data_IF_087412882437
#
_entry.id   IF_087412882437
#
_cell.length_a   1.000
_cell.length_b   1.000
_cell.length_c   1.000
_cell.angle_alpha   90.00
_cell.angle_beta   90.00
_cell.angle_gamma   90.00
#
_symmetry.space_group_name_H-M   'P 1'
#
loop_
_entity.id
_entity.type
_entity.pdbx_description
1 polymer ?
#
# COMPACT_ATOMS: atom_id res chain seq x y z
N UNK A 1 -4.17 -23.83 18.89
CA UNK A 1 -4.94 -23.06 18.72
C UNK A 1 -4.16 -22.25 17.52
N UNK A 2 -2.96 -21.19 17.48
CA UNK A 2 -2.64 -20.92 16.83
C UNK A 2 -2.00 -21.87 15.37
N UNK A 3 -1.71 -22.84 15.81
CA UNK A 3 -1.27 -23.83 14.91
C UNK A 3 -2.39 -23.97 13.99
N UNK A 4 -3.26 -24.15 14.25
CA UNK A 4 -4.96 -24.61 13.74
C UNK A 4 -5.64 -23.25 13.07
N UNK A 5 -5.14 -22.34 13.55
CA UNK A 5 -5.66 -21.00 12.70
C UNK A 5 -4.78 -21.14 11.77
N UNK A 6 -3.11 -20.93 11.96
CA UNK A 6 -3.00 -20.98 10.69
C UNK A 6 -2.98 -21.97 9.69
N UNK A 7 -3.86 -22.99 9.90
CA UNK A 7 -3.52 -24.07 8.69
C UNK A 7 -5.20 -23.73 8.35
N UNK A 8 -6.02 -22.95 8.81
CA UNK A 8 -7.34 -22.55 8.67
C UNK A 8 -7.05 -21.71 7.21
N UNK A 9 -6.20 -20.53 7.30
CA UNK A 9 -5.41 -19.17 6.05
C UNK A 9 -4.97 -19.51 5.59
N UNK A 10 -4.50 -20.87 5.26
CA UNK A 10 -3.42 -21.09 4.24
C UNK A 10 -1.71 -20.57 4.71
N UNK A 11 -1.48 -20.62 6.03
CA UNK A 11 -0.26 -20.44 5.69
C UNK A 11 0.55 -18.55 5.43
N UNK A 12 -0.10 -17.83 4.72
CA UNK A 12 0.80 -16.58 3.99
C UNK A 12 -0.06 -15.53 4.46
N UNK A 13 -1.26 -15.13 5.24
CA UNK A 13 -1.80 -14.20 5.93
C UNK A 13 -1.11 -14.04 6.85
N UNK A 14 0.11 -12.83 7.35
CA UNK A 14 0.29 -12.37 8.72
C UNK A 14 -0.67 -12.75 10.12
N UNK A 15 -0.35 -13.08 10.78
CA UNK A 15 -1.36 -13.36 12.34
C UNK A 15 -1.51 -11.87 12.73
N UNK A 16 -2.78 -11.10 12.37
CA UNK A 16 -3.01 -9.92 13.25
C UNK A 16 -3.07 -9.81 14.83
N UNK A 17 -2.01 -9.23 15.43
CA UNK A 17 -2.61 -9.31 16.98
C UNK A 17 -4.19 -9.15 17.33
N UNK A 18 -5.02 -8.50 16.36
CA UNK A 18 -6.55 -8.29 17.03
C UNK A 18 -7.13 -8.97 16.19
N UNK A 19 -7.15 -10.02 15.62
CA UNK A 19 -7.44 -11.36 15.12
C UNK A 19 -7.55 -12.24 16.27
N UNK A 20 -5.93 -12.59 16.62
CA UNK A 20 -5.58 -13.61 17.89
C UNK A 20 -6.10 -12.94 19.01
N UNK A 21 -5.82 -11.72 19.33
CA UNK A 21 -6.86 -11.10 20.50
C UNK A 21 -8.49 -11.68 20.59
N UNK A 22 -9.37 -11.36 19.47
CA UNK A 22 -10.44 -11.31 19.05
C UNK A 22 -10.79 -12.88 19.37
N UNK A 23 -10.30 -14.11 18.96
CA UNK A 23 -9.75 -15.49 19.03
C UNK A 23 -9.37 -15.85 20.71
N UNK A 24 -8.67 -15.09 20.86
CA UNK A 24 -8.28 -15.91 22.57
C UNK A 24 -9.94 -15.24 23.43
N UNK A 25 -10.26 -13.90 23.26
CA UNK A 25 -11.55 -13.15 23.65
C UNK A 25 -12.89 -14.50 24.05
N UNK A 26 -12.79 -15.03 22.83
CA UNK A 26 -13.87 -16.17 22.41
C UNK A 26 -13.53 -17.47 22.93
N UNK A 27 -12.69 -17.69 22.69
CA UNK A 27 -11.84 -18.96 23.27
C UNK A 27 -11.96 -19.18 24.98
N UNK A 28 -11.48 -18.00 25.54
CA UNK A 28 -11.06 -17.90 26.94
C UNK A 28 -12.47 -17.09 27.78
N UNK A 29 -13.33 -16.61 26.92
CA UNK A 29 -14.12 -15.94 27.43
C UNK A 29 -13.80 -14.79 28.66
N UNK A 30 -12.48 -14.42 28.62
CA UNK A 30 -11.51 -13.10 29.06
C UNK A 30 -11.26 -11.84 28.23
N UNK A 31 -11.49 -10.40 28.31
CA UNK A 31 -10.95 -9.61 27.42
C UNK A 31 -9.84 -9.89 27.86
N UNK A 32 -8.96 -9.31 26.57
CA UNK A 32 -7.99 -9.09 26.45
C UNK A 32 -7.06 -8.00 25.85
N UNK A 33 -8.26 -7.15 26.06
CA UNK A 33 -8.23 -5.32 25.23
C UNK A 33 -7.30 -4.62 26.34
N UNK A 34 -7.28 -5.16 27.13
CA UNK A 34 -6.16 -3.90 28.24
C UNK A 34 -4.61 -4.21 27.20
N UNK A 35 -4.15 -2.73 27.65
CA UNK A 35 -2.72 -2.59 26.96
C UNK A 35 -1.61 -3.53 27.27
N UNK A 36 -1.86 -4.33 29.02
CA UNK A 36 -0.56 -4.85 29.12
C UNK A 36 -0.79 -6.40 28.42
N UNK A 37 -2.42 -7.03 28.55
CA UNK A 37 -2.58 -8.00 28.00
C UNK A 37 -2.15 -8.14 26.22
N UNK A 38 -2.14 -6.70 25.74
CA UNK A 38 -2.05 -6.89 24.03
C UNK A 38 -1.30 -6.76 23.93
N UNK A 39 0.33 -6.44 25.27
CA UNK A 39 1.55 -6.71 24.79
C UNK A 39 2.00 -7.74 24.72
N UNK A 40 1.75 -8.93 25.87
CA UNK A 40 1.74 -9.70 26.23
C UNK A 40 1.77 -10.87 25.17
N UNK A 41 0.26 -10.71 24.56
CA UNK A 41 -0.04 -11.14 23.31
C UNK A 41 0.98 -11.19 21.87
N UNK A 42 1.28 -9.40 21.99
CA UNK A 42 2.29 -9.26 20.82
C UNK A 42 3.56 -9.45 20.85
N UNK A 43 4.25 -10.01 22.13
CA UNK A 43 5.23 -10.46 22.23
C UNK A 43 5.77 -11.92 21.93
N UNK A 44 4.08 -12.76 22.18
CA UNK A 44 4.34 -14.54 22.03
C UNK A 44 4.15 -14.49 20.46
N UNK A 45 3.55 -13.20 19.77
CA UNK A 45 3.00 -13.53 18.21
C UNK A 45 4.77 -13.72 17.64
N UNK A 46 5.10 -12.04 18.37
CA UNK A 46 6.81 -12.19 17.72
C UNK A 46 7.91 -13.00 17.97
N UNK A 47 7.72 -13.66 19.09
CA UNK A 47 8.53 -14.74 19.31
C UNK A 47 7.79 -16.11 18.56
N UNK A 48 6.66 -15.87 18.15
CA UNK A 48 6.40 -17.31 17.71
C UNK A 48 6.64 -17.08 16.08
N UNK A 49 6.66 -16.11 15.64
CA UNK A 49 7.47 -15.52 14.41
C UNK A 49 8.53 -15.95 13.90
N UNK A 50 9.66 -15.71 15.03
CA UNK A 50 11.06 -15.99 15.18
C UNK A 50 11.50 -17.15 15.26
N UNK A 51 10.76 -18.19 15.11
CA UNK A 51 10.48 -19.69 15.14
C UNK A 51 11.14 -20.80 14.07
N UNK A 52 12.29 -21.20 13.55
CA UNK A 52 12.90 -21.43 12.25
C UNK A 52 12.01 -22.06 11.35
N UNK A 53 10.80 -22.70 12.06
CA UNK A 53 9.80 -22.83 11.01
C UNK A 53 9.08 -22.34 10.26
N UNK A 54 9.05 -20.94 10.72
CA UNK A 54 8.59 -19.48 10.08
C UNK A 54 9.53 -19.32 8.50
N UNK A 55 10.49 -19.19 8.57
CA UNK A 55 11.67 -19.68 7.15
C UNK A 55 11.25 -19.69 5.75
N UNK A 56 10.18 -20.07 5.89
CA UNK A 56 9.25 -20.33 4.72
C UNK A 56 8.49 -19.15 4.56
N UNK A 57 7.52 -18.72 5.34
CA UNK A 57 6.88 -17.72 5.37
C UNK A 57 8.01 -16.41 5.31
N UNK A 58 9.04 -15.93 5.78
CA UNK A 58 9.77 -15.25 5.31
C UNK A 58 10.38 -14.90 4.15
N UNK A 59 10.82 -16.39 3.19
CA UNK A 59 10.75 -16.45 1.86
C UNK A 59 9.87 -16.43 0.80
N UNK A 60 8.19 -16.35 1.27
CA UNK A 60 7.18 -15.97 0.38
C UNK A 60 7.27 -14.94 -0.19
N UNK A 61 7.21 -15.03 -1.36
CA UNK A 61 7.52 -13.57 -2.65
C UNK A 61 6.08 -13.80 -3.52
N UNK A 62 4.99 -12.93 -3.33
CA UNK A 62 4.71 -12.19 -4.90
C UNK A 62 5.39 -11.40 -5.87
N UNK A 63 5.92 -11.90 -6.91
CA UNK A 63 6.13 -12.00 -8.29
C UNK A 63 5.23 -11.47 -9.11
N UNK A 64 5.10 -9.87 -9.83
CA UNK A 64 3.95 -9.36 -10.70
C UNK A 64 4.81 -8.43 -10.90
N UNK A 65 4.99 -8.64 -12.73
CA UNK A 65 6.10 -8.05 -13.69
C UNK A 65 7.20 -7.50 -12.98
N UNK A 66 7.99 -6.31 -12.66
CA UNK A 66 8.76 -5.91 -12.02
C UNK A 66 8.72 -6.20 -10.70
N UNK A 67 7.77 -6.05 -10.17
CA UNK A 67 7.50 -6.36 -8.67
C UNK A 67 7.93 -7.73 -8.40
N UNK A 68 8.37 -7.64 -6.75
CA UNK A 68 8.22 -9.11 -5.86
C UNK A 68 8.11 -8.23 -4.44
N UNK A 69 6.76 -8.68 -4.03
CA UNK A 69 6.40 -8.21 -2.82
C UNK A 69 6.91 -9.70 -2.02
N UNK A 70 7.87 -8.60 -0.81
CA UNK A 70 7.56 -9.86 0.71
C UNK A 70 6.62 -10.06 1.16
N UNK A 71 6.87 -11.25 2.41
CA UNK A 71 5.78 -10.98 3.52
C UNK A 71 5.89 -9.54 4.31
N UNK A 72 6.78 -8.64 4.20
CA UNK A 72 7.07 -7.41 4.95
C UNK A 72 6.17 -6.62 4.35
N UNK A 73 6.14 -6.50 3.31
CA UNK A 73 5.37 -5.61 1.93
C UNK A 73 3.98 -6.37 2.29
N UNK A 74 3.29 -7.25 1.84
CA UNK A 74 2.21 -8.03 2.32
C UNK A 74 1.21 -7.65 3.41
N UNK A 75 2.35 -7.36 4.71
CA UNK A 75 1.87 -7.29 6.25
C UNK A 75 1.25 -5.83 5.94
N UNK A 76 1.96 -4.90 5.17
CA UNK A 76 1.35 -3.73 5.09
C UNK A 76 0.05 -3.10 4.58
N UNK A 77 -1.05 -4.37 4.11
CA UNK A 77 -2.02 -4.28 3.57
C UNK A 77 -3.04 -4.73 5.03
N UNK A 78 -2.21 -5.40 5.88
CA UNK A 78 -2.97 -5.55 7.03
C UNK A 78 -3.35 -4.59 8.26
N UNK A 79 -4.71 -4.38 8.77
CA UNK A 79 -5.04 -3.82 9.67
C UNK A 79 -5.10 -2.33 9.13
N UNK A 80 -4.59 -1.86 10.27
CA UNK A 80 -4.17 -0.15 10.39
C UNK A 80 -2.95 0.27 10.05
N UNK A 81 -2.37 -0.64 9.02
CA UNK A 81 -0.68 -0.53 8.87
C UNK A 81 -1.16 0.31 7.67
N UNK A 82 -0.04 1.33 7.56
CA UNK A 82 0.59 2.22 6.39
C UNK A 82 1.49 1.15 5.31
N UNK A 83 0.60 1.54 3.99
CA UNK A 83 0.93 1.02 2.66
C UNK A 83 1.95 1.19 2.60
N UNK A 84 2.98 0.63 1.82
CA UNK A 84 4.34 0.93 1.67
C UNK A 84 4.34 1.10 -0.09
N UNK A 85 5.59 1.90 -1.00
CA UNK A 85 5.66 1.88 -2.50
C UNK A 85 5.31 0.72 -3.20
N UNK A 86 5.85 -0.29 -2.33
CA UNK A 86 6.11 -1.91 -2.97
C UNK A 86 4.59 -2.22 -3.06
N UNK A 87 3.56 -2.30 -2.32
CA UNK A 87 2.27 -2.64 -2.95
C UNK A 87 1.18 -1.22 -3.51
N UNK A 88 1.95 -0.48 -3.29
CA UNK A 88 1.20 1.33 -3.83
C UNK A 88 1.24 0.85 -5.58
N UNK A 89 2.92 0.44 -5.60
CA UNK A 89 3.11 0.31 -6.96
C UNK A 89 2.64 -1.27 -8.16
N UNK A 90 2.68 -2.34 -7.14
CA UNK A 90 2.16 -3.00 -8.07
C UNK A 90 0.82 -3.15 -8.30
N UNK A 91 0.10 -2.46 -7.20
CA UNK A 91 -1.71 -2.24 -7.40
C UNK A 91 -1.77 -1.12 -8.41
N UNK A 92 -0.63 -0.31 -8.71
CA UNK A 92 -0.79 0.53 -9.94
C UNK A 92 -0.62 -0.16 -11.14
N UNK A 93 0.46 -1.20 -11.48
CA UNK A 93 0.56 -2.10 -12.30
C UNK A 93 -0.47 -2.79 -13.01
N UNK A 94 -1.44 -3.78 -11.65
CA UNK A 94 -2.54 -4.27 -11.82
C UNK A 94 -3.66 -3.17 -12.35
N UNK A 95 -3.88 -2.28 -12.11
CA UNK A 95 -4.75 -0.92 -12.71
C UNK A 95 -4.75 -0.76 -13.99
N UNK A 96 -3.55 -0.68 -14.36
CA UNK A 96 -3.18 -0.43 -15.73
C UNK A 96 -3.17 -1.94 -16.62
N UNK A 97 -3.27 -3.31 -16.15
CA UNK A 97 -3.54 -3.95 -16.77
C UNK A 97 -4.91 -4.60 -17.31
N UNK A 98 -6.28 -4.13 -15.87
CA UNK A 98 -7.45 -4.26 -16.05
C UNK A 98 -7.83 -2.61 -16.95
N UNK A 99 -7.26 -2.10 -17.28
CA UNK A 99 -7.77 -1.20 -18.18
C UNK A 99 -7.14 -0.24 -19.09
N UNK A 100 -5.71 -0.99 -19.98
CA UNK A 100 -4.60 -0.44 -20.33
C UNK A 100 -4.74 1.20 -21.22
N UNK A 101 -5.82 1.11 -21.91
CA UNK A 101 -6.28 2.16 -22.67
C UNK A 101 -6.49 2.98 -22.31
N UNK A 102 -7.20 3.26 -20.84
CA UNK A 102 -7.28 4.24 -20.80
C UNK A 102 -6.96 4.74 -19.84
N UNK A 103 -6.27 4.12 -18.96
CA UNK A 103 -5.45 4.45 -16.98
C UNK A 103 -3.77 4.16 -17.70
N UNK A 104 -2.98 5.68 -17.41
CA UNK A 104 -1.28 5.32 -17.31
C UNK A 104 -1.52 5.45 -15.73
N UNK A 105 -0.45 4.75 -14.83
CA UNK A 105 -0.74 4.67 -13.26
C UNK A 105 1.08 4.86 -13.19
N UNK A 106 1.03 5.91 -12.23
CA UNK A 106 2.87 6.47 -12.11
C UNK A 106 3.22 5.92 -10.69
N UNK A 107 4.63 5.32 -10.88
CA UNK A 107 4.82 4.49 -9.33
C UNK A 107 4.98 5.89 -8.35
N UNK A 108 4.78 5.94 -7.45
CA UNK A 108 4.98 6.78 -5.85
C UNK A 108 5.98 7.66 -5.92
N UNK A 109 7.45 7.23 -6.46
CA UNK A 109 8.54 7.69 -6.71
C UNK A 109 8.26 9.16 -7.83
N UNK A 110 7.51 9.42 -9.13
CA UNK A 110 7.39 9.73 -9.61
C UNK A 110 6.89 11.43 -9.29
N UNK A 111 5.75 11.91 -8.69
CA UNK A 111 6.10 13.04 -8.03
C UNK A 111 7.02 13.74 -7.22
N UNK A 112 8.04 12.97 -6.79
CA UNK A 112 8.99 13.34 -5.86
C UNK A 112 9.97 14.01 -6.35
N UNK A 113 10.19 12.80 -7.63
CA UNK A 113 11.27 13.49 -8.69
C UNK A 113 10.99 14.59 -9.68
N UNK A 114 9.61 14.76 -9.90
CA UNK A 114 9.24 15.68 -10.34
C UNK A 114 9.25 17.03 -9.63
N UNK A 115 8.71 16.88 -8.54
CA UNK A 115 9.35 18.29 -7.78
C UNK A 115 10.47 18.68 -6.98
N UNK A 116 11.30 17.50 -7.11
CA UNK A 116 12.56 17.75 -6.48
C UNK A 116 13.54 18.02 -7.72
N UNK A 117 13.61 17.83 -8.76
CA UNK A 117 14.48 17.51 -10.43
C UNK A 117 13.78 18.43 -11.27
N UNK A 118 12.34 18.36 -11.74
CA UNK A 118 11.36 19.32 -12.44
C UNK A 118 11.14 18.30 -13.91
N UNK A 119 10.77 18.75 -14.66
CA UNK A 119 10.53 18.04 -15.97
C UNK A 119 11.90 17.45 -16.24
N UNK A 120 12.97 17.59 -16.51
CA UNK A 120 13.89 16.86 -16.56
C UNK A 120 14.22 15.76 -15.87
N UNK A 121 14.46 15.55 -14.40
CA UNK A 121 14.44 14.49 -13.57
C UNK A 121 13.60 13.35 -14.17
N UNK A 122 12.46 13.76 -15.02
CA UNK A 122 11.03 12.44 -15.01
C UNK A 122 10.84 12.44 -16.46
N UNK A 123 11.85 13.07 -17.69
CA UNK A 123 11.12 13.09 -19.12
C UNK A 123 11.67 11.88 -19.58
N UNK A 124 12.48 11.21 -18.89
CA UNK A 124 12.64 9.11 -19.60
C UNK A 124 11.80 8.59 -18.81
N UNK A 125 10.39 8.48 -18.24
CA UNK A 125 9.73 7.78 -17.60
C UNK A 125 8.55 7.66 -18.38
N UNK A 126 8.10 8.50 -19.21
CA UNK A 126 7.23 8.07 -20.17
C UNK A 126 7.81 8.16 -21.69
N UNK A 127 9.05 7.54 -21.51
CA UNK A 127 9.83 7.75 -23.19
C UNK A 127 9.39 6.69 -24.16
N UNK A 128 8.59 5.31 -23.39
CA UNK A 128 7.78 4.33 -24.11
C UNK A 128 5.87 4.50 -23.99
N UNK A 129 6.21 5.45 -24.10
CA UNK A 129 4.15 5.58 -23.56
C UNK A 129 3.59 7.37 -24.07
N UNK A 130 2.62 6.88 -24.42
CA UNK A 130 1.71 8.20 -25.10
C UNK A 130 0.66 8.28 -23.87
N UNK A 131 0.99 9.16 -22.92
CA UNK A 131 0.12 9.03 -21.78
C UNK A 131 -1.14 10.73 -22.43
N UNK A 132 -0.68 10.97 -23.21
CA UNK A 132 -1.90 12.31 -23.70
C UNK A 132 -3.08 11.17 -24.57
N UNK A 133 -2.33 9.98 -24.97
CA UNK A 133 -4.12 9.00 -25.65
C UNK A 133 -4.58 8.57 -24.46
N UNK A 134 -3.95 8.31 -23.39
CA UNK A 134 -5.12 8.28 -22.06
C UNK A 134 -6.00 8.99 -21.98
N UNK A 135 -7.16 8.49 -21.21
CA UNK A 135 -8.40 8.83 -20.25
C UNK A 135 -8.01 9.57 -19.22
N UNK A 136 -7.23 8.76 -18.16
CA UNK A 136 -7.03 9.03 -17.07
C UNK A 136 -5.20 8.83 -16.86
N UNK A 137 -4.73 9.93 -15.41
CA UNK A 137 -3.60 9.94 -15.50
C UNK A 137 -3.39 9.94 -13.66
N UNK A 138 -3.18 9.09 -13.25
CA UNK A 138 -3.12 8.46 -11.97
C UNK A 138 -1.47 8.77 -11.51
N UNK A 139 -1.40 9.44 -10.49
CA UNK A 139 0.29 9.84 -9.77
C UNK A 139 -0.32 10.03 -8.40
N UNK A 140 0.08 8.84 -7.67
CA UNK A 140 -0.08 9.00 -6.44
C UNK A 140 1.22 9.68 -5.71
N UNK A 141 0.74 9.86 -4.25
CA UNK A 141 1.60 11.23 -3.57
C UNK A 141 1.25 10.41 -2.83
N UNK A 142 2.83 10.07 -2.34
CA UNK A 142 3.16 9.77 -0.78
C UNK A 142 4.20 11.10 0.06
N UNK A 143 2.86 11.63 1.14
CA UNK A 143 4.21 12.67 1.50
C UNK A 143 3.81 12.31 3.54
N UNK A 144 5.47 12.16 3.43
CA UNK A 144 5.58 11.92 4.83
C UNK A 144 4.73 10.44 5.73
N UNK A 145 3.80 10.15 5.93
CA UNK A 145 3.03 9.11 6.48
C UNK A 145 2.10 8.78 5.82
N UNK A 146 1.44 9.91 4.59
CA UNK A 146 0.04 9.97 4.11
C UNK A 146 -0.12 9.67 2.61
N UNK A 147 -0.96 8.97 1.95
CA UNK A 147 -1.24 8.57 0.49
C UNK A 147 -1.72 9.62 0.10
N UNK A 148 -2.00 10.13 -0.45
CA UNK A 148 -3.14 10.85 -1.25
C UNK A 148 -2.59 10.55 -3.25
N UNK A 149 -4.07 11.08 -3.85
CA UNK A 149 -3.99 11.23 -5.32
C UNK A 149 -4.13 12.29 -6.20
N UNK A 150 -3.10 12.24 -7.09
CA UNK A 150 -3.84 13.64 -8.10
C UNK A 150 -4.35 12.49 -9.33
N UNK A 151 -5.33 13.00 -9.95
CA UNK A 151 -5.80 12.64 -11.37
C UNK A 151 -5.73 13.82 -11.98
N UNK A 152 -5.43 13.25 -13.64
CA UNK A 152 -5.36 13.98 -14.67
C UNK A 152 -6.70 13.81 -15.20
N UNK A 153 -7.89 13.95 -15.81
CA UNK A 153 -8.50 13.83 -16.63
C UNK A 153 -8.27 14.85 -17.72
N UNK A 154 -7.10 13.56 -18.91
CA UNK A 154 -6.53 14.35 -20.57
C UNK A 154 -8.04 14.57 -21.26
N UNK A 155 -9.26 14.22 -20.77
CA UNK A 155 -10.84 14.36 -22.06
C UNK A 155 -11.46 15.51 -21.41
N UNK A 156 -11.45 15.97 -20.29
CA UNK A 156 -11.89 17.01 -19.16
C UNK A 156 -11.03 17.98 -19.25
N UNK A 157 -9.49 17.93 -19.04
CA UNK A 157 -8.74 18.78 -18.84
C UNK A 157 -8.66 19.16 -17.35
N UNK A 158 -9.12 18.28 -17.06
CA UNK A 158 -9.26 19.06 -14.92
C UNK A 158 -8.31 17.89 -14.65
N UNK A 159 -7.74 18.80 -13.14
CA UNK A 159 -6.60 17.93 -12.84
C UNK A 159 -7.43 17.96 -11.02
N UNK A 160 -7.47 16.41 -10.67
CA UNK A 160 -8.52 16.76 -9.23
C UNK A 160 -7.55 16.17 -8.12
N UNK A 161 -7.64 16.24 -6.87
CA UNK A 161 -6.67 16.07 -5.82
C UNK A 161 -7.67 15.55 -4.66
N UNK A 162 -7.12 14.41 -4.62
CA UNK A 162 -8.19 13.58 -3.54
C UNK A 162 -7.32 13.17 -2.34
N UNK A 163 -7.87 13.78 -1.20
CA UNK A 163 -7.42 13.54 0.06
C UNK A 163 -8.35 12.79 0.94
N UNK A 164 -8.40 11.15 1.30
CA UNK A 164 -8.87 11.17 2.48
C UNK A 164 -8.85 11.79 3.84
N UNK A 165 -7.68 12.30 4.05
CA UNK A 165 -7.65 13.29 5.49
C UNK A 165 -8.19 14.13 5.29
N UNK A 166 -8.57 15.02 4.32
CA UNK A 166 -9.21 16.30 4.73
C UNK A 166 -8.23 17.59 4.11
N UNK A 167 -7.19 17.02 4.96
CA UNK A 167 -5.96 18.05 5.52
C UNK A 167 -5.67 19.09 4.12
N UNK A 168 -5.72 21.05 4.26
CA UNK A 168 -5.01 21.45 4.12
C UNK A 168 -4.05 21.57 3.88
N UNK A 169 -2.85 20.32 2.87
CA UNK A 169 -1.77 20.34 3.06
C UNK A 169 -1.02 21.69 2.08
N UNK A 170 -0.34 22.38 2.53
CA UNK A 170 0.35 23.11 1.93
C UNK A 170 1.35 23.21 0.98
N UNK A 171 1.59 22.18 0.96
CA UNK A 171 2.84 21.30 0.81
C UNK A 171 2.33 20.63 -0.75
N UNK A 172 0.71 20.42 -1.55
CA UNK A 172 0.52 20.15 -2.21
C UNK A 172 -0.13 20.95 -3.33
N UNK A 173 0.37 20.51 -4.79
CA UNK A 173 -0.03 21.47 -5.96
C UNK A 173 -1.55 21.95 -6.03
N UNK A 174 -1.56 23.37 -5.37
CA UNK A 174 -3.19 24.02 -5.50
C UNK A 174 -3.38 23.77 -6.83
N UNK A 175 -4.62 22.88 -7.16
CA UNK A 175 -5.37 22.82 -8.70
C UNK A 175 -6.07 24.24 -8.72
N UNK A 176 -5.73 25.29 -9.48
CA UNK A 176 -6.94 26.37 -9.08
C UNK A 176 -7.39 25.85 -10.67
N UNK A 177 -8.80 27.28 -10.87
CA UNK A 177 -9.40 26.95 -12.50
C UNK A 177 -8.21 26.56 -13.79
N UNK A 178 -8.74 26.17 -14.85
CA UNK A 178 -7.76 26.89 -15.65
C UNK A 178 -8.17 27.71 -15.96
N UNK A 179 -7.19 28.84 -16.39
CA UNK A 179 -7.09 29.97 -17.42
C UNK A 179 -7.66 29.90 -18.29
#
# INVERSE_FOLDING_TARGET
>A
ILDQFLQTYGSLIPLGTDEVLEKLEDVFQLSFSTPARRAVVQHVIQSYQRLPGNNLVRSFRVTYKRHVLSMDDLGTLYGQNWLNDQVMNMYGDLVMDAVPEKVHFFNSFFYDKLRTKGYEGVKRWTKNVDIFSKQLLLIPIHLEVHWSLVCVDVTKRTITYFDSQRTLNRRCPKVGPPC
#
